data_IF_873615472165
#
_entry.id   IF_873615472165
#
_cell.length_a   1.000
_cell.length_b   1.000
_cell.length_c   1.000
_cell.angle_alpha   90.00
_cell.angle_beta   90.00
_cell.angle_gamma   90.00
#
_symmetry.space_group_name_H-M   'P 1'
#
loop_
_entity.id
_entity.type
_entity.pdbx_description
1 polymer ?
#
# COMPACT_ATOMS: atom_id res chain seq x y z
N UNK A 1 -2.28 13.85 -9.87
CA UNK A 1 -1.42 13.36 -9.50
C UNK A 1 -1.66 12.07 -8.62
N UNK A 2 -0.73 10.88 -8.50
CA UNK A 2 -0.76 9.44 -8.19
C UNK A 2 -0.68 9.74 -6.66
N UNK A 3 -1.40 8.89 -6.49
CA UNK A 3 -1.62 8.75 -4.78
C UNK A 3 -0.71 7.19 -4.48
N UNK A 4 -0.09 7.04 -3.28
CA UNK A 4 0.17 5.48 -2.92
C UNK A 4 -0.86 5.04 -1.94
N UNK A 5 -1.10 3.67 -2.35
CA UNK A 5 -2.51 2.68 -1.48
C UNK A 5 -1.60 2.34 0.01
N UNK A 6 -0.20 2.37 0.53
CA UNK A 6 0.16 2.84 1.48
C UNK A 6 0.14 4.14 2.03
N UNK A 7 0.25 4.39 3.68
CA UNK A 7 0.38 5.03 3.97
C UNK A 7 -0.13 5.09 5.94
N UNK A 8 0.70 5.90 6.81
CA UNK A 8 0.79 6.05 8.14
C UNK A 8 0.10 7.29 8.35
N UNK A 9 -0.81 7.55 9.13
CA UNK A 9 -1.43 8.55 10.11
C UNK A 9 -1.06 8.30 11.87
N UNK A 10 -0.64 9.89 12.57
CA UNK A 10 -0.73 9.80 13.81
C UNK A 10 -1.07 10.84 14.43
N UNK A 11 -2.10 10.90 15.38
CA UNK A 11 -2.43 12.04 16.27
C UNK A 11 -2.64 11.46 17.79
N UNK A 12 -2.36 12.59 18.01
CA UNK A 12 -2.10 12.82 19.79
C UNK A 12 -2.98 14.32 20.56
N UNK A 13 -3.93 13.88 21.32
CA UNK A 13 -4.17 14.86 21.92
C UNK A 13 -4.51 14.67 23.39
N UNK A 14 -3.90 15.53 23.98
CA UNK A 14 -4.13 15.63 25.72
C UNK A 14 -5.04 16.38 26.65
N UNK A 15 -6.29 15.86 27.37
CA UNK A 15 -6.74 15.79 27.99
C UNK A 15 -5.89 16.32 29.36
N UNK A 16 -7.03 16.74 30.49
CA UNK A 16 -6.39 16.81 31.56
C UNK A 16 -5.75 15.79 33.09
N UNK A 17 -6.53 14.84 32.73
CA UNK A 17 -6.46 13.18 33.27
C UNK A 17 -6.21 12.22 32.39
N UNK A 18 -6.50 12.29 30.94
CA UNK A 18 -6.00 11.22 29.93
C UNK A 18 -5.13 11.97 28.51
N UNK A 19 -4.35 11.10 28.33
CA UNK A 19 -3.99 11.20 26.89
C UNK A 19 -4.64 10.40 25.30
N UNK A 20 -5.12 10.82 24.64
CA UNK A 20 -5.54 10.00 23.51
C UNK A 20 -4.68 9.99 22.25
N UNK A 21 -4.82 8.68 22.10
CA UNK A 21 -3.97 8.20 20.93
C UNK A 21 -4.75 8.10 19.63
N UNK A 22 -4.76 8.35 18.46
CA UNK A 22 -5.07 7.94 17.19
C UNK A 22 -3.85 7.66 16.34
N UNK A 23 -3.76 6.19 15.86
CA UNK A 23 -3.20 5.85 14.64
C UNK A 23 -4.38 5.08 13.54
N UNK A 24 -3.56 5.20 12.57
CA UNK A 24 -4.17 4.71 11.19
C UNK A 24 -2.81 4.15 10.48
N UNK A 25 -3.36 2.89 9.91
CA UNK A 25 -2.24 2.39 8.86
C UNK A 25 -2.95 2.04 7.44
N UNK A 26 -2.75 2.02 6.25
CA UNK A 26 -3.39 1.91 5.39
C UNK A 26 -2.35 1.13 4.57
N UNK A 27 -2.75 -0.01 3.83
CA UNK A 27 -1.76 -1.03 3.22
C UNK A 27 -2.75 -1.54 1.87
N UNK A 28 -1.81 -1.97 0.39
CA UNK A 28 -2.32 -1.72 -0.51
C UNK A 28 -4.08 -3.15 -0.40
N UNK A 29 -5.27 -2.78 -1.11
CA UNK A 29 -6.24 -3.93 -1.14
C UNK A 29 -6.84 -3.15 -2.33
N UNK A 30 -7.79 -4.28 -2.99
CA UNK A 30 -8.73 -4.03 -4.16
C UNK A 30 -9.73 -2.81 -3.47
N UNK A 31 -9.77 -3.56 -2.51
CA UNK A 31 -11.46 -2.89 -1.86
C UNK A 31 -11.47 -2.06 -0.49
N UNK A 32 -11.95 -1.26 0.02
CA UNK A 32 -12.28 -0.96 0.86
C UNK A 32 -12.38 -2.28 2.70
N UNK A 33 -11.18 -2.53 3.25
CA UNK A 33 -10.94 -3.11 4.24
C UNK A 33 -10.61 -2.53 5.76
N UNK A 34 -11.92 -1.99 6.29
CA UNK A 34 -11.27 -1.43 7.89
C UNK A 34 -11.87 -1.95 8.61
N UNK A 35 -10.93 -2.43 9.64
CA UNK A 35 -10.34 -2.84 11.08
C UNK A 35 -10.10 -1.79 11.65
N UNK A 36 -10.96 -1.32 12.98
CA UNK A 36 -11.05 -0.63 14.00
C UNK A 36 -10.83 -1.12 15.10
N UNK A 37 -9.92 -0.42 15.96
CA UNK A 37 -10.05 -0.54 17.74
C UNK A 37 -9.84 -0.09 18.43
N UNK A 38 -11.45 0.62 18.63
CA UNK A 38 -11.65 1.62 19.59
C UNK A 38 -12.15 1.62 20.87
N UNK A 39 -10.96 2.59 21.82
CA UNK A 39 -11.67 2.56 23.59
C UNK A 39 -12.93 2.18 23.53
N UNK A 40 -13.64 1.72 24.61
CA UNK A 40 -14.74 0.84 24.86
C UNK A 40 -15.97 2.80 24.97
N UNK A 41 -14.96 3.82 25.55
CA UNK A 41 -15.59 5.18 25.92
C UNK A 41 -15.90 5.26 24.59
N UNK A 42 -15.36 5.43 23.75
CA UNK A 42 -16.00 6.06 21.96
C UNK A 42 -16.51 5.25 21.27
N UNK A 43 -16.90 3.50 21.65
CA UNK A 43 -17.20 2.94 21.00
C UNK A 43 -18.81 2.93 20.02
N UNK A 44 -19.63 3.80 20.61
CA UNK A 44 -20.91 4.34 20.16
C UNK A 44 -20.77 5.59 19.03
N UNK A 45 -19.47 6.23 18.57
CA UNK A 45 -19.08 6.38 17.81
C UNK A 45 -18.08 6.01 16.73
N UNK A 46 -18.23 4.70 16.55
CA UNK A 46 -17.16 3.96 15.77
C UNK A 46 -18.12 4.27 14.08
N UNK A 47 -18.97 4.24 14.38
CA UNK A 47 -20.05 4.34 12.56
C UNK A 47 -19.54 5.69 12.20
N UNK A 48 -19.18 6.62 12.90
CA UNK A 48 -18.89 8.11 12.72
C UNK A 48 -17.58 7.95 11.98
N UNK A 49 -16.70 7.30 12.94
CA UNK A 49 -15.26 6.85 12.57
C UNK A 49 -14.69 6.59 11.41
N UNK A 50 -15.85 5.09 10.92
CA UNK A 50 -16.31 4.61 9.64
C UNK A 50 -15.92 5.63 8.60
N UNK A 51 -17.24 6.20 8.61
CA UNK A 51 -17.76 7.00 7.67
C UNK A 51 -16.66 7.69 7.21
N UNK A 52 -16.24 8.70 8.24
CA UNK A 52 -14.87 9.64 7.68
C UNK A 52 -14.01 8.80 7.07
N UNK A 53 -13.32 7.59 7.22
CA UNK A 53 -12.19 7.03 7.36
C UNK A 53 -13.03 6.97 5.84
N UNK A 54 -13.68 6.20 5.34
CA UNK A 54 -14.33 5.83 4.02
C UNK A 54 -14.54 6.91 3.16
N UNK A 55 -14.37 7.96 3.65
CA UNK A 55 -15.06 9.54 2.54
C UNK A 55 -13.76 9.75 2.26
N UNK A 56 -12.68 9.37 3.08
CA UNK A 56 -11.13 10.04 3.18
C UNK A 56 -10.09 9.34 2.26
N UNK A 57 -10.22 7.37 1.98
CA UNK A 57 -10.06 6.80 1.77
C UNK A 57 -10.98 5.78 0.92
N UNK A 58 -10.36 5.84 -0.91
CA UNK A 58 -11.35 5.31 -1.37
C UNK A 58 -11.35 4.21 -1.50
N UNK A 59 -9.93 3.27 -1.44
CA UNK A 59 -9.71 1.79 -1.03
C UNK A 59 -8.51 1.54 -0.06
N UNK A 60 -8.13 -0.14 0.16
CA UNK A 60 -6.87 0.10 0.80
C UNK A 60 -7.46 -0.98 2.31
N UNK A 61 -6.39 -1.58 2.82
CA UNK A 61 -6.80 -2.22 4.14
C UNK A 61 -6.23 -1.49 5.03
N UNK A 62 -7.00 -0.95 5.98
CA UNK A 62 -6.41 0.10 6.58
C UNK A 62 -7.60 0.04 8.43
N UNK A 63 -6.21 -0.39 9.20
CA UNK A 63 -5.69 -0.66 10.59
C UNK A 63 -6.10 0.55 11.38
N UNK A 64 -7.34 0.91 11.69
CA UNK A 64 -7.40 2.35 12.75
C UNK A 64 -7.02 1.72 14.29
N UNK A 65 -6.72 2.26 14.54
CA UNK A 65 -6.85 2.16 16.21
C UNK A 65 -6.88 3.76 16.94
N UNK A 66 -7.37 3.84 18.41
CA UNK A 66 -8.19 4.38 18.87
C UNK A 66 -7.60 4.21 20.44
N UNK A 67 -7.04 4.69 21.40
CA UNK A 67 -6.69 4.33 22.56
C UNK A 67 -6.45 5.48 24.10
N UNK A 68 -6.81 5.20 24.58
CA UNK A 68 -6.35 6.07 26.16
C UNK A 68 -5.17 5.67 26.79
N UNK A 69 -4.40 6.37 27.46
CA UNK A 69 -3.20 6.35 28.04
C UNK A 69 -4.07 7.45 29.70
N UNK A 70 -3.91 6.67 30.85
CA UNK A 70 -4.39 7.04 31.53
C UNK A 70 -3.14 8.21 32.33
N UNK A 71 -3.21 9.55 32.65
CA UNK A 71 -2.13 10.23 32.85
C UNK A 71 -2.01 9.69 34.65
N UNK A 72 -0.93 9.58 34.83
CA UNK A 72 -0.42 8.47 36.46
C UNK A 72 -0.96 10.04 37.60
N UNK A 73 -2.30 10.13 38.10
CA UNK A 73 -2.31 10.93 39.30
C UNK A 73 -2.03 9.91 40.49
N UNK A 74 -1.70 11.02 41.13
CA UNK A 74 -1.28 10.38 42.62
C UNK A 74 -1.82 9.50 43.49
N UNK A 75 -3.23 9.67 42.78
CA UNK A 75 -4.55 8.82 43.87
C UNK A 75 -5.04 7.45 42.36
N UNK A 76 -3.74 6.71 42.71
CA UNK A 76 -4.01 5.09 42.26
C UNK A 76 -4.75 4.29 42.81
N UNK A 77 -5.11 4.40 43.81
CA UNK A 77 -5.61 3.57 44.87
C UNK A 77 -7.02 2.96 44.02
N UNK A 78 -7.52 2.09 43.88
CA UNK A 78 -9.28 1.05 43.20
C UNK A 78 -9.66 2.07 44.49
N UNK A 79 -10.87 2.33 44.42
CA UNK A 79 -11.97 2.92 45.17
C UNK A 79 -12.63 2.19 45.56
N UNK A 80 -12.74 1.87 46.72
CA UNK A 80 -14.02 0.77 47.26
C UNK A 80 -15.74 1.30 46.96
N UNK A 81 -16.14 0.16 46.41
CA UNK A 81 -17.29 0.44 46.66
C UNK A 81 -18.64 0.18 47.62
N UNK A 82 -18.72 1.38 49.21
CA UNK A 82 -19.30 0.96 50.16
C UNK A 82 -20.58 0.48 49.76
N UNK A 83 -21.54 0.50 48.92
CA UNK A 83 -22.82 0.53 48.88
C UNK A 83 -22.46 -0.95 49.06
N UNK A 84 -22.12 -1.88 48.23
CA UNK A 84 -22.19 -3.32 47.90
C UNK A 84 -21.34 -3.71 48.97
N UNK A 85 -20.56 -2.82 49.77
CA UNK A 85 -19.93 -3.59 51.30
C UNK A 85 -20.62 -3.47 52.22
N UNK A 86 -21.73 -2.87 52.30
CA UNK A 86 -22.81 -2.66 53.46
C UNK A 86 -23.73 -3.83 52.49
N UNK A 87 -24.38 -4.01 51.73
CA UNK A 87 -24.73 -5.05 51.25
C UNK A 87 -24.32 -6.58 51.39
N UNK A 88 -23.13 -6.96 51.10
CA UNK A 88 -22.39 -8.19 51.66
C UNK A 88 -22.36 -7.80 53.06
N UNK A 89 -22.24 -6.87 53.67
CA UNK A 89 -21.86 -6.67 55.47
C UNK A 89 -23.17 -7.43 56.07
N UNK A 90 -24.28 -6.90 55.65
CA UNK A 90 -26.02 -6.84 56.13
C UNK A 90 -25.89 -8.76 55.57
N UNK A 91 -25.90 -9.12 54.52
CA UNK A 91 -26.15 -10.47 53.96
C UNK A 91 -25.48 -11.44 54.89
N UNK A 92 -24.04 -11.32 55.10
CA UNK A 92 -23.51 -12.22 56.19
C UNK A 92 -24.36 -12.13 57.66
N UNK A 93 -24.09 -11.22 58.30
CA UNK A 93 -25.03 -10.80 59.44
C UNK A 93 -26.39 -11.64 59.28
N UNK A 94 -27.37 -11.84 58.78
CA UNK A 94 -28.03 -11.69 58.76
C UNK A 94 -27.97 -13.64 58.53
N UNK A 95 -27.01 -13.97 57.70
CA UNK A 95 -27.00 -15.89 57.17
C UNK A 95 -26.29 -16.49 58.87
N UNK A 96 -25.44 -15.37 59.40
CA UNK A 96 -24.81 -16.20 60.82
C UNK A 96 -25.78 -16.11 61.88
N UNK A 97 -26.81 -15.30 61.96
CA UNK A 97 -28.19 -15.15 62.92
C UNK A 97 -29.18 -16.24 62.57
N UNK A 98 -29.14 -16.43 61.32
CA UNK A 98 -30.36 -17.83 60.72
C UNK A 98 -29.36 -18.92 60.97
N UNK A 99 -28.12 -19.09 61.04
CA UNK A 99 -27.53 -20.34 60.87
C UNK A 99 -26.44 -20.82 62.07
N UNK A 100 -26.80 -19.64 62.93
CA UNK A 100 -26.23 -19.78 64.10
C UNK A 100 -24.57 -19.48 63.86
N UNK A 101 -24.50 -19.39 63.17
CA UNK A 101 -22.56 -19.29 62.96
C UNK A 101 -22.22 -18.10 63.47
N UNK A 102 -20.75 -18.05 64.36
CA UNK A 102 -20.48 -16.17 64.72
C UNK A 102 -19.93 -16.01 63.86
N UNK A 103 -20.40 -13.93 63.93
CA UNK A 103 -19.78 -13.40 62.77
C UNK A 103 -18.03 -13.46 62.94
N UNK A 104 -17.50 -12.63 61.88
CA UNK A 104 -16.24 -12.66 61.83
C UNK A 104 -15.85 -11.51 62.78
N UNK A 105 -14.86 -11.54 63.26
CA UNK A 105 -13.70 -10.23 64.00
C UNK A 105 -13.62 -9.71 63.48
N UNK A 106 -13.71 -8.25 63.83
CA UNK A 106 -12.92 -7.05 63.31
C UNK A 106 -12.42 -6.85 62.50
N UNK A 107 -10.97 -7.40 62.42
CA UNK A 107 -10.14 -7.51 61.34
C UNK A 107 -10.05 -8.42 60.23
N UNK A 108 -11.15 -9.59 60.69
CA UNK A 108 -11.40 -10.69 59.50
C UNK A 108 -12.48 -9.90 58.65
N UNK A 109 -13.02 -9.08 59.38
CA UNK A 109 -14.22 -7.92 58.14
C UNK A 109 -13.26 -7.51 56.70
N UNK A 110 -12.58 -6.78 56.80
CA UNK A 110 -12.08 -6.04 55.80
C UNK A 110 -11.87 -6.93 54.96
N UNK A 111 -11.06 -7.88 55.37
CA UNK A 111 -10.82 -8.87 54.45
C UNK A 111 -11.04 -9.76 53.92
N UNK A 112 -12.48 -10.13 54.50
CA UNK A 112 -13.99 -10.48 54.06
C UNK A 112 -14.63 -10.00 52.79
N UNK A 113 -14.70 -8.42 53.19
CA UNK A 113 -15.59 -7.47 52.39
C UNK A 113 -14.78 -7.07 51.09
N UNK A 114 -13.30 -7.06 51.25
CA UNK A 114 -12.75 -6.41 50.31
C UNK A 114 -12.45 -7.48 49.11
N UNK A 115 -12.70 -8.61 49.57
CA UNK A 115 -12.95 -10.13 48.60
C UNK A 115 -13.70 -10.18 48.12
N UNK A 116 -15.02 -9.83 48.29
CA UNK A 116 -15.95 -9.92 47.61
C UNK A 116 -16.41 -9.33 46.15
N UNK A 117 -16.88 -10.45 44.88
CA UNK A 117 -16.81 -9.50 44.31
C UNK A 117 -17.50 -8.18 43.94
N UNK A 118 -16.78 -7.47 42.75
CA UNK A 118 -16.96 -6.19 42.57
C UNK A 118 -16.56 -4.94 43.22
N UNK A 119 -16.50 -4.96 44.74
CA UNK A 119 -15.77 -4.21 45.70
C UNK A 119 -14.96 -3.30 45.24
N UNK A 120 -14.06 -3.67 44.58
CA UNK A 120 -12.56 -2.76 43.76
C UNK A 120 -13.09 -3.20 42.74
N UNK A 121 -14.10 -2.68 42.07
CA UNK A 121 -14.54 -1.94 40.83
C UNK A 121 -14.27 -0.75 40.29
N UNK A 122 -13.62 -0.33 39.40
CA UNK A 122 -13.53 0.74 39.06
C UNK A 122 -14.75 0.54 38.46
N UNK A 123 -16.17 1.69 38.94
CA UNK A 123 -17.08 2.03 37.93
C UNK A 123 -16.11 2.70 36.58
N UNK A 124 -16.16 2.77 35.42
CA UNK A 124 -15.79 3.38 34.56
C UNK A 124 -16.11 3.22 33.72
N UNK A 125 -17.95 4.01 34.32
CA UNK A 125 -19.20 4.49 33.54
C UNK A 125 -19.24 6.12 33.07
N UNK A 126 -18.07 6.37 32.84
CA UNK A 126 -17.26 7.61 32.31
C UNK A 126 -18.12 7.92 31.10
N UNK A 127 -19.70 8.79 31.19
CA UNK A 127 -20.14 8.66 29.86
C UNK A 127 -19.74 10.29 29.33
N UNK A 128 -19.56 9.62 28.28
CA UNK A 128 -18.68 10.46 26.20
C UNK A 128 -19.46 11.90 26.54
N UNK A 129 -18.91 13.41 26.86
CA UNK A 129 -19.39 14.19 26.64
C UNK A 129 -19.42 14.75 25.07
N UNK A 130 -20.28 15.64 24.86
CA UNK A 130 -19.96 16.09 23.20
C UNK A 130 -18.53 17.49 23.10
N UNK A 131 -17.98 17.74 24.33
CA UNK A 131 -17.05 18.71 24.05
C UNK A 131 -15.46 17.94 24.16
N UNK A 132 -15.63 16.36 24.79
CA UNK A 132 -14.56 15.69 24.58
C UNK A 132 -14.66 14.79 23.11
N UNK A 133 -15.50 15.17 22.96
CA UNK A 133 -15.93 13.64 21.50
C UNK A 133 -15.36 15.35 20.20
N UNK A 134 -15.34 15.98 20.49
CA UNK A 134 -15.17 17.37 19.39
C UNK A 134 -13.98 17.49 19.08
N UNK A 135 -12.89 17.37 20.15
CA UNK A 135 -11.46 17.42 20.67
C UNK A 135 -11.06 16.05 19.99
N UNK A 136 -11.56 14.87 20.45
CA UNK A 136 -11.11 13.55 19.74
C UNK A 136 -11.29 13.54 18.39
N UNK A 137 -12.66 13.70 17.68
CA UNK A 137 -12.42 13.99 16.17
C UNK A 137 -11.82 14.39 15.66
N UNK A 138 -11.82 15.85 16.00
CA UNK A 138 -10.50 16.61 15.41
C UNK A 138 -9.20 15.76 15.50
N UNK A 139 -8.51 15.01 16.36
CA UNK A 139 -7.23 14.09 16.43
C UNK A 139 -7.51 13.19 15.18
N UNK A 140 -8.62 12.67 15.02
CA UNK A 140 -9.25 11.43 14.32
C UNK A 140 -8.96 12.32 12.49
N UNK A 141 -9.75 13.02 12.54
CA UNK A 141 -9.09 13.90 11.27
C UNK A 141 -7.85 14.73 10.73
N UNK A 142 -7.20 14.49 12.17
CA UNK A 142 -5.23 14.94 12.27
C UNK A 142 -4.82 13.69 11.27
N UNK A 143 -5.26 12.61 12.18
CA UNK A 143 -4.22 11.59 11.98
C UNK A 143 -4.82 11.28 10.49
N UNK A 144 -6.23 10.99 9.73
CA UNK A 144 -6.20 10.43 8.46
C UNK A 144 -5.91 11.36 7.87
N UNK A 145 -5.89 13.08 8.10
CA UNK A 145 -5.26 13.88 6.89
C UNK A 145 -3.70 13.79 6.66
N UNK A 146 -2.73 13.11 8.04
CA UNK A 146 -1.75 12.83 8.13
C UNK A 146 -1.31 11.52 6.81
N UNK A 147 -2.29 10.80 7.35
CA UNK A 147 -1.98 9.43 6.02
C UNK A 147 -2.26 9.99 4.66
N UNK A 148 -3.43 10.84 4.63
CA UNK A 148 -3.49 11.40 2.95
C UNK A 148 -2.56 11.90 2.46
N UNK A 149 -1.65 12.97 3.42
CA UNK A 149 -0.72 13.54 2.70
C UNK A 149 0.71 12.87 2.71
N UNK A 150 0.86 11.61 2.99
CA UNK A 150 1.84 10.86 2.96
C UNK A 150 1.50 9.59 1.77
N UNK A 151 0.39 9.63 1.79
CA UNK A 151 0.08 9.24 0.48
C UNK A 151 0.23 10.03 -0.97
N UNK A 152 0.06 10.91 -0.99
CA UNK A 152 0.58 12.31 -1.72
C UNK A 152 2.08 12.13 -1.94
N UNK A 153 2.81 11.73 -0.74
CA UNK A 153 3.97 12.41 -0.86
C UNK A 153 4.82 10.89 -1.49
N UNK A 154 4.33 9.99 -1.37
CA UNK A 154 4.56 9.20 -2.00
C UNK A 154 4.50 8.81 -3.29
N UNK A 155 3.13 9.08 -3.61
CA UNK A 155 2.53 9.05 -4.89
C UNK A 155 3.40 9.92 -5.75
N UNK A 156 3.88 11.17 -5.16
CA UNK A 156 4.76 12.27 -5.91
C UNK A 156 6.44 11.15 -6.45
N UNK A 157 6.78 10.64 -5.18
CA UNK A 157 8.03 10.16 -5.16
C UNK A 157 8.03 8.79 -6.24
N UNK A 158 6.91 8.22 -5.93
CA UNK A 158 7.00 7.44 -7.43
C UNK A 158 6.31 7.90 -8.90
N UNK A 159 5.59 9.26 -9.01
CA UNK A 159 5.97 9.97 -10.22
C UNK A 159 6.73 9.57 -10.96
N UNK A 160 7.54 10.69 -9.85
CA UNK A 160 8.89 10.91 -10.42
C UNK A 160 9.90 9.78 -10.72
N UNK A 161 9.59 8.74 -10.44
CA UNK A 161 10.99 7.35 -10.86
C UNK A 161 9.87 7.06 -11.73
N UNK A 162 8.50 6.72 -12.10
CA UNK A 162 8.11 6.13 -13.53
C UNK A 162 8.60 7.08 -14.25
N UNK A 163 8.45 8.34 -14.19
CA UNK A 163 9.07 9.09 -15.36
C UNK A 163 10.36 8.90 -15.84
N UNK A 164 11.44 9.07 -14.62
CA UNK A 164 12.76 8.79 -15.32
C UNK A 164 12.95 7.26 -15.75
N UNK A 165 12.24 6.15 -15.52
CA UNK A 165 11.88 4.70 -15.95
C UNK A 165 11.85 4.94 -17.49
N UNK A 166 10.68 5.26 -17.55
CA UNK A 166 9.86 5.87 -18.90
C UNK A 166 11.38 6.46 -20.37
N UNK A 167 11.79 7.59 -19.14
CA UNK A 167 12.70 8.14 -20.47
C UNK A 167 13.73 7.73 -20.60
N UNK A 168 14.48 6.50 -19.71
CA UNK A 168 15.27 5.28 -19.96
C UNK A 168 15.12 4.62 -20.92
N UNK A 169 13.95 4.04 -21.08
CA UNK A 169 13.40 3.15 -22.46
C UNK A 169 13.34 3.59 -22.96
N UNK A 170 13.04 5.39 -23.24
CA UNK A 170 12.93 5.67 -24.39
C UNK A 170 14.17 6.40 -25.06
N UNK A 171 15.18 6.55 -24.02
CA UNK A 171 16.78 6.63 -24.62
C UNK A 171 17.11 5.59 -25.04
N UNK A 172 17.00 3.94 -24.57
CA UNK A 172 17.56 3.06 -24.94
C UNK A 172 16.50 2.53 -26.29
N UNK A 173 15.83 2.76 -26.59
CA UNK A 173 15.10 2.65 -27.72
C UNK A 173 15.99 3.56 -28.89
N UNK A 174 16.18 4.96 -28.69
CA UNK A 174 16.80 5.48 -29.84
C UNK A 174 18.03 4.87 -29.86
N UNK A 175 18.88 4.61 -28.75
CA UNK A 175 20.24 3.85 -29.10
C UNK A 175 20.61 2.67 -30.15
N UNK A 176 19.28 2.07 -30.59
CA UNK A 176 19.29 0.57 -30.85
C UNK A 176 19.23 0.90 -32.94
N UNK A 177 19.33 2.27 -32.96
CA UNK A 177 19.34 2.60 -34.65
C UNK A 177 20.16 2.34 -35.35
N UNK A 178 21.72 2.56 -34.63
CA UNK A 178 22.65 2.23 -35.42
C UNK A 178 23.36 0.56 -36.07
N UNK A 179 22.35 -0.09 -34.82
CA UNK A 179 22.50 -1.35 -34.71
C UNK A 179 22.02 -1.92 -36.02
N UNK A 180 20.72 -1.60 -36.09
CA UNK A 180 19.72 -2.16 -37.58
C UNK A 180 20.50 -2.24 -38.61
N UNK A 181 21.04 -0.98 -39.17
CA UNK A 181 21.94 -0.83 -39.94
C UNK A 181 23.03 -1.84 -40.25
N UNK A 182 23.45 -2.25 -38.95
CA UNK A 182 24.80 -2.94 -38.84
C UNK A 182 24.41 -4.17 -38.90
N UNK A 183 23.35 -4.86 -38.16
CA UNK A 183 22.94 -5.83 -38.40
C UNK A 183 22.33 -6.59 -39.63
N UNK A 184 21.79 -5.60 -40.82
CA UNK A 184 21.52 -5.96 -41.99
C UNK A 184 22.58 -5.92 -42.84
N UNK A 185 24.17 -5.20 -42.65
CA UNK A 185 25.22 -5.48 -43.90
C UNK A 185 25.51 -7.08 -42.72
N UNK A 186 26.02 -6.87 -41.95
CA UNK A 186 26.42 -8.65 -41.03
C UNK A 186 25.47 -9.62 -41.70
N UNK A 187 23.83 -9.58 -41.87
CA UNK A 187 23.82 -10.77 -42.37
C UNK A 187 24.11 -10.98 -43.80
N UNK A 188 23.49 -10.17 -44.43
CA UNK A 188 23.86 -9.98 -45.97
C UNK A 188 25.50 -10.94 -46.49
N UNK A 189 26.63 -10.18 -45.45
CA UNK A 189 27.40 -10.78 -45.35
C UNK A 189 27.56 -12.03 -45.13
N UNK A 190 27.31 -12.57 -43.73
CA UNK A 190 27.01 -14.24 -43.84
C UNK A 190 26.48 -15.29 -44.92
N UNK A 191 25.19 -14.55 -45.10
CA UNK A 191 24.54 -15.15 -46.22
C UNK A 191 25.76 -15.27 -47.53
N UNK A 192 26.42 -14.68 -48.08
CA UNK A 192 26.85 -14.35 -49.35
C UNK A 192 28.14 -15.21 -48.71
N UNK A 193 28.89 -15.22 -47.28
CA UNK A 193 30.12 -16.00 -46.96
C UNK A 193 29.99 -17.65 -46.95
N UNK A 194 28.51 -17.45 -46.65
CA UNK A 194 27.85 -18.98 -46.25
C UNK A 194 27.52 -19.81 -47.77
N UNK A 195 27.09 -19.23 -48.65
CA UNK A 195 26.63 -19.45 -50.25
C UNK A 195 28.49 -19.90 -50.92
N UNK A 196 29.39 -18.59 -50.99
CA UNK A 196 30.25 -19.14 -51.63
C UNK A 196 31.65 -20.55 -50.52
N UNK A 197 31.34 -20.24 -49.42
CA UNK A 197 32.02 -21.88 -49.06
C UNK A 197 31.40 -22.76 -49.54
N UNK A 198 29.84 -22.69 -49.52
CA UNK A 198 29.16 -24.33 -49.58
C UNK A 198 29.31 -24.40 -51.50
N UNK A 199 29.19 -23.32 -52.71
CA UNK A 199 28.46 -23.90 -53.52
C UNK A 199 30.25 -23.50 -54.16
N UNK A 200 30.31 -24.70 -55.01
CA UNK A 200 31.27 -24.32 -56.14
C UNK A 200 31.00 -23.89 -57.35
N UNK A 201 29.65 -23.54 -57.40
CA UNK A 201 28.60 -23.44 -58.81
C UNK A 201 28.27 -21.94 -58.59
N UNK A 202 28.14 -21.29 -59.60
CA UNK A 202 27.69 -19.61 -59.63
C UNK A 202 25.83 -20.00 -59.15
N UNK A 203 25.73 -19.26 -58.35
CA UNK A 203 24.25 -18.98 -57.73
C UNK A 203 23.79 -17.93 -58.48
N UNK A 204 22.26 -18.07 -58.54
CA UNK A 204 20.81 -17.41 -58.77
C UNK A 204 21.25 -15.78 -57.82
N UNK A 205 21.73 -14.70 -58.36
CA UNK A 205 21.49 -13.20 -57.26
C UNK A 205 20.51 -13.09 -57.47
N UNK A 206 19.41 -12.78 -58.15
CA UNK A 206 18.11 -12.69 -58.02
C UNK A 206 17.80 -13.36 -56.52
N UNK A 207 17.44 -14.56 -57.12
CA UNK A 207 17.02 -15.81 -55.71
C UNK A 207 18.23 -15.09 -54.86
N UNK A 208 19.31 -14.77 -54.26
CA UNK A 208 19.93 -14.40 -52.94
C UNK A 208 19.07 -13.12 -52.83
N UNK A 209 18.78 -12.20 -53.50
CA UNK A 209 18.06 -10.84 -53.42
C UNK A 209 16.98 -11.08 -52.54
N UNK A 210 16.29 -12.13 -53.09
CA UNK A 210 14.75 -12.17 -52.68
C UNK A 210 14.38 -12.63 -51.20
N UNK A 211 15.64 -13.91 -51.05
CA UNK A 211 15.97 -14.20 -49.40
C UNK A 211 16.01 -13.38 -48.90
N UNK A 212 17.35 -11.90 -48.93
CA UNK A 212 18.08 -10.97 -48.61
C UNK A 212 16.87 -10.49 -47.87
N UNK A 213 15.74 -9.92 -48.80
CA UNK A 213 14.63 -9.07 -48.61
C UNK A 213 13.51 -9.39 -47.86
N UNK A 214 12.90 -11.12 -47.58
CA UNK A 214 12.76 -11.60 -46.79
C UNK A 214 13.25 -11.85 -45.72
N UNK A 215 14.56 -12.09 -45.21
CA UNK A 215 15.01 -11.61 -43.96
C UNK A 215 15.02 -10.37 -43.76
N UNK A 216 15.21 -9.45 -44.08
CA UNK A 216 15.44 -8.01 -43.92
C UNK A 216 13.34 -7.94 -43.15
N UNK A 217 12.47 -8.04 -43.87
CA UNK A 217 11.54 -7.88 -43.53
C UNK A 217 11.08 -8.34 -42.41
N UNK A 218 11.46 -10.10 -42.59
CA UNK A 218 11.33 -10.81 -41.15
C UNK A 218 11.79 -10.06 -39.68
N UNK A 219 13.06 -9.45 -39.78
CA UNK A 219 13.30 -8.90 -38.61
C UNK A 219 13.60 -7.38 -38.97
N UNK A 220 12.40 -7.14 -39.14
CA UNK A 220 11.84 -5.37 -39.41
C UNK A 220 11.30 -4.96 -37.76
N UNK A 221 11.88 -4.21 -37.25
CA UNK A 221 11.55 -3.54 -35.97
C UNK A 221 10.98 -2.47 -35.63
N UNK A 222 10.49 -1.65 -36.97
CA UNK A 222 10.40 -0.74 -37.07
C UNK A 222 8.76 -0.35 -36.50
N UNK A 223 7.82 -1.42 -36.60
CA UNK A 223 6.65 -1.17 -35.91
C UNK A 223 6.61 -1.31 -34.48
N UNK A 224 7.42 -2.42 -33.90
CA UNK A 224 7.91 -2.53 -32.21
C UNK A 224 8.34 -1.04 -31.91
N UNK A 225 9.08 -0.33 -32.15
CA UNK A 225 9.83 0.62 -31.98
C UNK A 225 8.95 1.49 -32.26
N UNK A 226 7.86 1.87 -33.31
CA UNK A 226 6.74 2.97 -33.46
C UNK A 226 5.68 2.54 -31.86
N UNK A 227 5.05 0.91 -31.59
CA UNK A 227 4.36 0.95 -31.34
C UNK A 227 4.42 1.03 -29.43
N UNK A 228 6.56 0.91 -28.93
CA UNK A 228 6.51 0.87 -27.93
C UNK A 228 6.93 2.51 -27.82
N UNK A 229 7.07 3.48 -28.50
CA UNK A 229 7.39 5.08 -28.28
C UNK A 229 5.81 5.25 -28.24
N UNK A 230 4.83 5.27 -28.71
CA UNK A 230 3.57 4.95 -28.35
C UNK A 230 2.72 4.90 -27.28
N UNK A 231 3.23 3.58 -26.79
CA UNK A 231 2.71 3.57 -25.26
C UNK A 231 3.73 4.31 -23.77
N UNK A 232 5.15 4.25 -24.60
CA UNK A 232 5.43 4.97 -23.66
C UNK A 232 4.74 6.67 -23.36
N UNK A 233 4.76 7.34 -24.30
CA UNK A 233 3.79 8.40 -24.44
C UNK A 233 2.37 8.31 -23.63
N UNK A 234 1.81 7.72 -23.81
CA UNK A 234 0.67 7.46 -23.49
C UNK A 234 0.73 6.82 -21.72
N UNK A 235 1.91 6.15 -21.66
CA UNK A 235 1.90 6.11 -20.21
C UNK A 235 2.10 7.48 -19.54
N UNK A 236 2.80 7.94 -19.73
CA UNK A 236 2.78 9.59 -19.26
C UNK A 236 1.89 9.92 -19.47
N UNK A 237 1.27 10.74 -20.22
CA UNK A 237 -0.15 11.20 -20.59
C UNK A 237 -1.05 10.42 -19.32
N UNK A 238 -1.14 9.53 -19.13
CA UNK A 238 -2.18 8.91 -18.03
C UNK A 238 -1.63 9.00 -16.84
N UNK A 239 -0.43 9.44 -16.74
CA UNK A 239 -0.16 9.79 -15.38
C UNK A 239 -0.54 11.05 -14.82
N UNK A 240 -0.57 12.00 -16.03
CA UNK A 240 -0.86 13.43 -15.47
C UNK A 240 -2.52 13.33 -15.74
N UNK A 241 -3.55 12.25 -15.96
CA UNK A 241 -5.00 12.59 -15.93
C UNK A 241 -5.62 12.35 -14.56
N UNK A 242 -4.81 11.68 -13.49
CA UNK A 242 -5.19 12.36 -12.44
C UNK A 242 -4.90 10.85 -11.34
N UNK A 243 -5.96 10.90 -9.96
CA UNK A 243 -5.72 9.58 -9.35
C UNK A 243 -6.82 8.18 -10.05
N UNK A 244 -6.33 7.15 -9.66
CA UNK A 244 -7.04 5.87 -10.05
C UNK A 244 -6.62 5.34 -10.85
N UNK A 245 -5.60 5.85 -11.69
CA UNK A 245 -5.20 5.23 -13.06
C UNK A 245 -3.92 3.61 -12.65
N UNK A 246 -3.69 3.37 -11.50
CA UNK A 246 -3.20 2.47 -11.60
C UNK A 246 -2.80 1.07 -12.22
N UNK A 247 -4.44 0.45 -12.74
CA UNK A 247 -5.01 -0.33 -13.46
C UNK A 247 -4.55 -0.46 -14.92
N UNK A 248 -4.84 0.65 -15.27
CA UNK A 248 -4.57 1.11 -16.71
C UNK A 248 -2.86 1.02 -16.97
N UNK A 249 -2.20 1.74 -16.10
CA UNK A 249 -0.77 2.26 -15.80
C UNK A 249 -0.29 0.66 -16.52
N UNK A 250 -0.67 -0.50 -15.37
CA UNK A 250 -0.71 -2.13 -15.07
C UNK A 250 -0.59 -2.57 -16.68
N UNK A 251 -1.88 -2.22 -17.37
CA UNK A 251 -1.99 -2.62 -18.67
C UNK A 251 -1.18 -2.05 -19.61
N UNK A 252 -1.00 -0.89 -19.59
CA UNK A 252 0.39 -0.03 -20.79
C UNK A 252 1.65 -0.46 -20.92
N UNK A 253 1.73 -0.77 -19.50
CA UNK A 253 3.29 -1.68 -19.07
C UNK A 253 3.30 -3.33 -19.41
N UNK A 254 2.26 -3.93 -19.69
CA UNK A 254 2.24 -4.84 -20.22
C UNK A 254 2.26 -4.89 -21.43
N UNK A 255 1.42 -4.11 -22.25
CA UNK A 255 2.19 -3.64 -24.06
C UNK A 255 3.18 -3.38 -24.01
N UNK A 256 3.57 -2.20 -23.56
CA UNK A 256 5.09 -2.19 -23.21
C UNK A 256 6.06 -3.42 -23.54
N UNK A 257 5.78 -4.50 -22.69
CA UNK A 257 6.14 -5.51 -21.98
C UNK A 257 6.30 -6.52 -23.45
N UNK A 258 5.49 -6.69 -24.05
CA UNK A 258 4.99 -7.45 -25.35
C UNK A 258 5.95 -6.25 -26.59
N UNK A 259 5.97 -5.24 -26.69
CA UNK A 259 6.84 -4.78 -27.60
C UNK A 259 8.20 -5.01 -27.40
N UNK A 260 8.74 -4.70 -26.30
CA UNK A 260 10.18 -4.88 -25.70
C UNK A 260 10.44 -6.62 -26.14
N UNK A 261 9.69 -8.10 -26.25
CA UNK A 261 9.67 -9.11 -26.29
C UNK A 261 9.86 -9.14 -27.93
N UNK A 262 8.93 -8.72 -28.10
CA UNK A 262 9.13 -9.21 -29.88
C UNK A 262 10.23 -8.36 -30.59
N UNK A 263 10.53 -6.89 -30.07
CA UNK A 263 12.05 -6.24 -30.64
C UNK A 263 13.09 -7.11 -30.11
N UNK A 264 13.37 -7.66 -29.01
CA UNK A 264 14.03 -8.62 -28.57
C UNK A 264 14.03 -10.00 -29.45
N UNK A 265 13.18 -10.85 -29.69
CA UNK A 265 12.98 -11.78 -30.84
C UNK A 265 13.54 -11.60 -31.77
N UNK A 266 13.38 -10.56 -32.59
CA UNK A 266 13.29 -9.82 -33.63
C UNK A 266 15.44 -9.65 -33.90
N UNK A 267 15.45 -9.15 -32.93
CA UNK A 267 16.94 -8.60 -32.10
C UNK A 267 18.34 -9.43 -32.30
N UNK A 268 18.83 -9.67 -33.81
CA UNK A 268 19.71 -10.95 -33.83
C UNK A 268 20.94 -10.18 -33.96
N UNK A 269 21.21 -9.72 -33.07
CA UNK A 269 22.35 -8.57 -32.60
C UNK A 269 23.15 -8.55 -31.27
N UNK A 270 24.01 -9.13 -31.02
CA UNK A 270 24.39 -9.17 -29.57
C UNK A 270 24.24 -7.27 -28.61
N UNK A 271 24.64 -6.43 -29.39
CA UNK A 271 24.26 -5.31 -28.59
C UNK A 271 22.90 -5.01 -28.21
N UNK A 272 21.74 -5.03 -29.47
CA UNK A 272 20.54 -4.69 -29.45
C UNK A 272 20.22 -5.58 -28.38
N UNK A 273 20.70 -7.25 -28.03
CA UNK A 273 20.07 -7.80 -27.00
C UNK A 273 20.42 -7.53 -25.48
N UNK A 274 21.48 -6.63 -25.47
CA UNK A 274 21.99 -6.30 -24.52
C UNK A 274 21.13 -4.79 -24.20
N UNK A 275 20.82 -3.99 -24.70
CA UNK A 275 19.59 -3.06 -24.79
C UNK A 275 18.30 -3.44 -24.48
N UNK A 276 17.79 -4.46 -24.78
CA UNK A 276 16.41 -5.19 -24.64
C UNK A 276 16.80 -5.26 -23.20
N UNK A 277 17.50 -6.14 -22.98
CA UNK A 277 17.64 -6.63 -21.33
C UNK A 277 17.83 -5.48 -20.09
N UNK A 278 18.13 -4.45 -20.77
CA UNK A 278 18.11 -3.13 -20.06
C UNK A 278 16.69 -2.55 -19.92
N UNK A 279 15.93 -2.41 -21.26
CA UNK A 279 14.74 -1.98 -21.26
C UNK A 279 13.97 -3.10 -20.03
N UNK A 280 13.72 -4.74 -20.33
CA UNK A 280 13.08 -5.17 -19.17
C UNK A 280 13.17 -5.10 -18.34
N UNK A 281 14.66 -4.46 -17.63
CA UNK A 281 15.04 -4.26 -16.20
C UNK A 281 14.11 -2.96 -15.49
N UNK A 282 14.43 -2.11 -16.53
CA UNK A 282 13.62 -0.65 -16.56
C UNK A 282 11.92 -1.25 -16.29
N UNK A 283 11.55 -1.49 -16.92
CA UNK A 283 9.63 -1.70 -17.30
C UNK A 283 9.27 -3.12 -16.36
N UNK A 284 10.68 -4.07 -15.41
CA UNK A 284 9.78 -4.72 -14.49
C UNK A 284 9.65 -3.78 -13.25
N UNK A 285 10.47 -2.83 -12.99
CA UNK A 285 10.60 -2.02 -11.70
C UNK A 285 9.33 -1.06 -12.09
N UNK A 286 8.74 -0.59 -12.96
CA UNK A 286 7.64 0.40 -13.32
C UNK A 286 6.52 -0.14 -12.55
N UNK A 287 6.53 -2.01 -13.64
CA UNK A 287 5.39 -3.16 -13.28
C UNK A 287 5.19 -3.47 -11.51
N UNK A 288 6.60 -3.49 -10.74
CA UNK A 288 6.39 -3.63 -9.67
C UNK A 288 5.67 -2.57 -8.78
N UNK A 289 6.05 -1.47 -9.16
CA UNK A 289 5.97 -0.51 -8.82
C UNK A 289 4.06 0.36 -9.00
N UNK A 290 3.48 0.04 -9.99
CA UNK A 290 2.24 -0.46 -10.31
C UNK A 290 1.47 -0.50 -9.41
N UNK A 291 1.89 -1.94 -9.06
CA UNK A 291 1.08 -2.20 -7.89
C UNK A 291 0.46 -1.56 -6.49
N UNK A 292 1.46 -0.54 -6.70
CA UNK A 292 1.35 -0.03 -5.27
C UNK A 292 0.87 1.44 -5.59
N UNK A 293 0.47 1.45 -6.87
CA UNK A 293 -0.22 2.76 -7.06
C UNK A 293 -2.34 3.03 -7.02
N UNK A 294 -2.85 4.22 -7.09
CA UNK A 294 -4.20 4.20 -6.37
C UNK A 294 -4.93 4.91 -7.76
#
# INVERSE_FOLDING_TARGET
MIQSMTGYGKATVELPDKKINVEIKSLNSKAMDLSARIAPLYREKEMEIRNEISRKLERGKVDFSLWIEKKESAESATPINQTLVEGYYKQICAISENLGIPVPDATDWFATLLRMPDVMTKNDTQELSEEEWAVVYSAVEKAVGALVDFRKQEGAALEKKFREKIANISHLLETIAPYEKERVAKVKERITDALEKTLSVDYDKNRLEQELIYYIEKLDVNEEKQRLGNHLKYFINTLETGTGQGKKLGFIAQEMGREINTLGSKSNHAEMQKIVVQMKDELEQIKEEVLNDM
#
